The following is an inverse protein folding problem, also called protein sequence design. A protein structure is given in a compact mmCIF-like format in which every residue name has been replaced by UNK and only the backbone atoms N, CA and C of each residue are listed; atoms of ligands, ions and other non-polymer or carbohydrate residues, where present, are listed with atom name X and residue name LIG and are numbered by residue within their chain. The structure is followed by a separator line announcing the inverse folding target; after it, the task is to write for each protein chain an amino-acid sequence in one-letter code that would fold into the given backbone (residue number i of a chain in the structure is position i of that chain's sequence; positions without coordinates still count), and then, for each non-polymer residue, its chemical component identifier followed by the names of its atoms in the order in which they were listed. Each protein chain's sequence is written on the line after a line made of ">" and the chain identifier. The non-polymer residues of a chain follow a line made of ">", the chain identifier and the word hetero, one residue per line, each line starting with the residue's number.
data_IF_080906224896
#
_entry.id   IF_080906224896
#
_cell.length_a   1.000
_cell.length_b   1.000
_cell.length_c   1.000
_cell.angle_alpha   90.00
_cell.angle_beta   90.00
_cell.angle_gamma   90.00
#
_symmetry.space_group_name_H-M   'P 1'
#
loop_
_entity.id
_entity.type
_entity.pdbx_description
1 polymer ?
#
# COMPACT_ATOMS: atom_id res chain seq x y z
N UNK A 1 -33.05 -20.10 -71.60
CA UNK A 1 -33.96 -19.78 -70.49
C UNK A 1 -33.38 -20.68 -69.28
N UNK A 2 -32.96 -20.38 -68.08
CA UNK A 2 -33.20 -21.47 -66.67
C UNK A 2 -32.09 -21.01 -65.66
N UNK A 3 -31.17 -19.80 -65.63
CA UNK A 3 -30.29 -19.70 -64.16
C UNK A 3 -30.36 -18.71 -63.75
N UNK A 4 -31.77 -17.46 -63.52
CA UNK A 4 -31.35 -15.95 -62.88
C UNK A 4 -32.21 -16.10 -62.10
N UNK A 5 -32.90 -17.05 -61.70
CA UNK A 5 -33.93 -17.27 -60.46
C UNK A 5 -33.92 -17.96 -59.26
N UNK A 6 -32.61 -18.13 -58.53
CA UNK A 6 -32.21 -18.72 -57.28
C UNK A 6 -30.84 -17.63 -56.45
N UNK A 7 -30.67 -16.75 -56.76
CA UNK A 7 -29.89 -16.31 -56.05
C UNK A 7 -30.67 -14.63 -55.55
N UNK A 8 -31.81 -14.56 -55.57
CA UNK A 8 -33.06 -13.88 -54.56
C UNK A 8 -33.44 -13.92 -53.65
N UNK A 9 -33.98 -15.60 -52.92
CA UNK A 9 -33.96 -16.21 -51.93
C UNK A 9 -33.29 -16.28 -50.62
N UNK A 10 -31.76 -16.20 -51.24
CA UNK A 10 -31.05 -16.21 -49.95
C UNK A 10 -30.53 -14.37 -49.00
N UNK A 11 -31.60 -13.82 -49.50
CA UNK A 11 -31.20 -12.46 -49.28
C UNK A 11 -32.17 -11.70 -47.79
N UNK A 12 -32.98 -12.72 -47.37
CA UNK A 12 -33.81 -12.18 -46.21
C UNK A 12 -34.24 -13.05 -44.82
N UNK A 13 -33.46 -13.89 -44.36
CA UNK A 13 -33.52 -14.38 -43.25
C UNK A 13 -32.42 -13.69 -42.20
N UNK A 14 -31.95 -12.76 -42.62
CA UNK A 14 -30.95 -12.03 -41.52
C UNK A 14 -31.96 -10.85 -41.18
N UNK A 15 -33.35 -10.70 -40.48
CA UNK A 15 -33.82 -10.14 -39.34
C UNK A 15 -33.06 -10.68 -38.39
N UNK A 16 -31.96 -9.10 -38.13
CA UNK A 16 -31.29 -9.59 -37.08
C UNK A 16 -32.39 -9.35 -35.74
N UNK A 17 -32.08 -10.61 -34.94
CA UNK A 17 -32.56 -10.03 -33.60
C UNK A 17 -31.71 -9.69 -32.55
N UNK A 18 -32.37 -8.65 -32.15
CA UNK A 18 -31.86 -7.81 -31.20
C UNK A 18 -30.89 -8.85 -30.17
N UNK A 19 -29.26 -9.03 -29.98
CA UNK A 19 -28.68 -9.50 -29.02
C UNK A 19 -28.95 -7.97 -28.81
N UNK A 20 -29.79 -8.54 -27.27
CA UNK A 20 -30.04 -8.02 -25.98
C UNK A 20 -28.58 -8.10 -25.41
N UNK A 21 -27.69 -6.83 -25.19
CA UNK A 21 -26.68 -6.85 -24.73
C UNK A 21 -26.65 -6.61 -23.35
N UNK A 22 -26.70 -8.71 -22.72
CA UNK A 22 -26.92 -9.00 -21.51
C UNK A 22 -25.39 -8.29 -20.99
N UNK A 23 -26.12 -7.41 -19.86
CA UNK A 23 -25.57 -6.57 -19.15
C UNK A 23 -24.51 -7.41 -18.59
N UNK A 24 -22.82 -7.23 -19.16
CA UNK A 24 -21.81 -8.07 -18.31
C UNK A 24 -21.64 -8.19 -16.89
N UNK A 25 -22.37 -9.52 -16.88
CA UNK A 25 -22.65 -10.19 -15.04
C UNK A 25 -21.08 -10.22 -14.86
N UNK A 26 -21.14 -9.14 -14.02
CA UNK A 26 -19.77 -8.29 -12.71
C UNK A 26 -19.57 -9.71 -12.28
N UNK A 27 -18.18 -9.99 -12.12
CA UNK A 27 -17.37 -10.96 -11.61
C UNK A 27 -16.99 -10.90 -10.03
N UNK A 28 -17.87 -11.55 -9.28
CA UNK A 28 -17.39 -11.31 -7.53
C UNK A 28 -16.63 -12.25 -7.01
N UNK A 29 -15.68 -11.74 -6.11
CA UNK A 29 -14.66 -13.08 -5.39
C UNK A 29 -14.65 -12.22 -4.00
N UNK A 30 -14.81 -13.87 -3.56
CA UNK A 30 -15.21 -13.80 -1.91
C UNK A 30 -14.02 -14.02 -1.21
N UNK A 31 -13.62 -13.72 -0.48
CA UNK A 31 -12.77 -14.28 0.76
C UNK A 31 -13.42 -14.09 1.97
N UNK A 32 -13.84 -15.27 2.97
CA UNK A 32 -14.31 -14.99 4.52
C UNK A 32 -13.32 -14.76 5.35
N UNK A 33 -13.51 -13.85 6.24
CA UNK A 33 -12.33 -13.15 6.65
C UNK A 33 -12.80 -13.18 8.36
N UNK A 34 -12.02 -14.49 8.86
CA UNK A 34 -12.03 -14.95 10.39
C UNK A 34 -11.62 -12.99 10.31
N UNK A 35 -12.37 -12.43 11.09
CA UNK A 35 -12.51 -10.85 12.12
C UNK A 35 -11.41 -12.61 13.48
N UNK A 36 -10.17 -11.94 13.25
CA UNK A 36 -9.30 -12.63 14.18
C UNK A 36 -10.17 -12.97 15.29
N UNK A 37 -10.53 -14.35 15.89
CA UNK A 37 -11.37 -15.13 16.91
C UNK A 37 -11.47 -14.49 18.24
N UNK A 38 -12.14 -13.02 18.17
CA UNK A 38 -12.13 -12.47 19.59
C UNK A 38 -13.33 -13.21 20.51
N UNK A 39 -12.26 -13.58 21.11
CA UNK A 39 -11.91 -14.27 22.74
C UNK A 39 -13.67 -13.97 23.55
N UNK A 40 -13.24 -12.09 23.01
CA UNK A 40 -14.08 -11.04 23.25
C UNK A 40 -15.61 -10.82 23.06
N UNK A 41 -16.07 -11.38 23.74
CA UNK A 41 -18.00 -11.57 23.63
C UNK A 41 -18.34 -10.42 23.00
N UNK A 42 -19.73 -9.55 22.48
CA UNK A 42 -20.39 -8.83 22.85
C UNK A 42 -21.15 -8.02 23.79
N UNK A 43 -20.67 -8.73 24.67
CA UNK A 43 -21.26 -8.55 25.97
C UNK A 43 -19.82 -7.47 26.64
N UNK A 44 -18.63 -8.49 26.98
CA UNK A 44 -17.38 -7.72 27.17
C UNK A 44 -16.87 -6.75 25.93
N UNK A 45 -17.22 -6.42 24.95
CA UNK A 45 -17.08 -5.29 24.17
C UNK A 45 -18.18 -4.20 24.67
N UNK A 46 -19.35 -4.26 25.07
CA UNK A 46 -19.92 -3.34 25.34
C UNK A 46 -19.39 -2.95 27.18
N UNK A 47 -18.92 -4.07 27.79
CA UNK A 47 -18.30 -3.10 28.99
C UNK A 47 -16.95 -2.57 28.80
N UNK A 48 -15.84 -3.27 27.76
CA UNK A 48 -14.94 -2.23 27.57
C UNK A 48 -15.28 -0.74 27.16
N UNK A 49 -16.10 -0.76 25.66
CA UNK A 49 -16.99 0.32 25.70
C UNK A 49 -17.37 1.81 27.03
N UNK A 50 -17.95 0.99 28.04
CA UNK A 50 -18.51 1.35 29.24
C UNK A 50 -17.10 1.72 30.16
N UNK A 51 -16.23 1.25 30.24
CA UNK A 51 -15.39 0.84 31.33
C UNK A 51 -14.15 2.66 30.29
N UNK A 52 -14.26 2.37 28.87
CA UNK A 52 -13.53 3.51 28.56
C UNK A 52 -14.23 5.23 28.61
N UNK A 53 -14.78 4.99 28.29
CA UNK A 53 -16.43 6.35 28.81
C UNK A 53 -15.66 6.63 30.44
N UNK A 54 -15.94 5.63 31.23
CA UNK A 54 -15.60 6.26 32.72
C UNK A 54 -14.26 6.29 32.78
N UNK A 55 -12.92 5.94 31.92
CA UNK A 55 -11.39 6.31 32.22
C UNK A 55 -11.82 8.17 31.21
N UNK A 56 -12.33 8.39 30.69
CA UNK A 56 -12.22 9.58 30.28
C UNK A 56 -13.09 11.05 31.01
N UNK A 57 -14.03 10.27 31.72
CA UNK A 57 -15.05 10.97 32.94
C UNK A 57 -14.27 11.12 34.35
N UNK A 58 -13.04 9.97 34.72
CA UNK A 58 -12.62 10.08 35.60
C UNK A 58 -11.19 11.06 34.96
N UNK A 59 -10.55 11.11 33.74
CA UNK A 59 -9.72 12.36 33.72
C UNK A 59 -10.21 13.49 33.70
N UNK A 60 -11.20 14.06 33.39
CA UNK A 60 -12.25 14.91 33.76
C UNK A 60 -12.24 15.53 35.01
N UNK A 61 -12.66 14.80 35.94
CA UNK A 61 -12.81 14.47 37.36
C UNK A 61 -10.82 15.25 37.98
N UNK A 62 -10.30 14.46 37.36
CA UNK A 62 -8.78 14.61 37.94
C UNK A 62 -8.31 15.58 37.18
N UNK A 63 -8.48 16.44 36.16
CA UNK A 63 -8.51 17.65 35.35
C UNK A 63 -9.03 19.22 36.91
N UNK A 64 -10.12 18.64 36.67
CA UNK A 64 -11.41 19.93 37.97
C UNK A 64 -10.63 19.85 39.18
N UNK A 65 -10.13 18.42 39.47
CA UNK A 65 -9.24 18.50 40.61
C UNK A 65 -8.35 19.23 41.03
N UNK A 66 -7.41 19.08 40.34
CA UNK A 66 -6.16 19.76 39.91
C UNK A 66 -6.30 21.32 39.80
N UNK A 67 -7.21 21.55 39.20
CA UNK A 67 -7.89 23.04 39.06
C UNK A 67 -8.49 24.00 39.93
N UNK A 68 -9.15 23.03 41.07
CA UNK A 68 -9.68 23.55 42.17
C UNK A 68 -9.05 24.20 42.79
N UNK A 69 -9.42 25.06 43.92
CA UNK A 69 -8.73 25.80 44.86
C UNK A 69 -9.04 24.84 45.99
N UNK A 70 -9.45 24.21 46.91
CA UNK A 70 -10.23 23.33 47.65
C UNK A 70 -8.58 22.18 47.74
N UNK A 71 -7.97 21.30 47.13
CA UNK A 71 -6.95 20.68 47.08
C UNK A 71 -5.85 21.18 48.05
N UNK A 72 -4.81 20.49 49.27
CA UNK A 72 -3.27 20.90 49.69
C UNK A 72 -2.97 20.68 48.38
N UNK A 73 -1.55 21.12 48.32
CA UNK A 73 -0.49 20.54 47.59
C UNK A 73 -0.26 19.43 47.59
N UNK A 74 -0.25 18.60 49.05
CA UNK A 74 0.21 17.35 49.58
C UNK A 74 -0.94 16.61 48.70
N UNK A 75 -2.32 16.90 49.15
CA UNK A 75 -3.13 16.24 48.19
C UNK A 75 -3.15 16.14 46.86
N UNK A 76 -2.71 17.59 46.27
CA UNK A 76 -2.99 17.33 44.99
C UNK A 76 -1.68 16.66 44.41
N UNK A 77 -0.36 16.61 44.98
CA UNK A 77 0.71 15.29 44.74
C UNK A 77 0.17 13.86 44.96
N UNK A 78 -0.51 13.76 45.86
CA UNK A 78 -0.74 12.63 45.81
C UNK A 78 -1.73 12.00 44.91
N UNK A 79 -3.20 13.10 44.84
CA UNK A 79 -3.70 12.84 43.43
C UNK A 79 -3.38 12.32 42.36
N UNK A 80 -2.00 13.35 41.85
CA UNK A 80 -1.60 13.01 40.45
C UNK A 80 -0.71 12.06 40.73
N UNK A 81 0.01 11.45 41.47
CA UNK A 81 0.94 10.31 41.57
C UNK A 81 0.34 9.06 41.36
N UNK A 82 -0.69 9.12 42.41
CA UNK A 82 -1.95 7.98 42.20
C UNK A 82 -2.81 7.81 40.36
N UNK A 83 -3.25 8.95 39.71
CA UNK A 83 -3.25 8.75 38.19
C UNK A 83 -2.64 7.80 37.55
N UNK A 84 -1.21 7.63 37.71
CA UNK A 84 0.20 7.21 36.69
C UNK A 84 0.90 6.01 37.58
N UNK A 85 0.92 5.80 38.68
CA UNK A 85 2.01 4.79 39.29
C UNK A 85 1.04 3.38 39.45
N UNK A 86 1.44 2.56 38.86
CA UNK A 86 1.57 1.29 39.07
C UNK A 86 2.09 0.72 40.96
N UNK A 87 0.67 0.75 41.45
CA UNK A 87 0.56 -0.05 42.84
C UNK A 87 0.12 -1.54 42.74
N UNK A 88 0.56 -2.25 43.12
CA UNK A 88 -0.55 -3.28 43.94
C UNK A 88 -0.66 -3.01 45.28
N UNK A 89 -2.10 -3.75 45.51
CA UNK A 89 -3.01 -3.70 44.49
C UNK A 89 -3.47 -2.62 43.43
N UNK A 90 -3.77 -2.95 42.19
CA UNK A 90 -4.07 -2.34 41.26
C UNK A 90 -4.76 -1.35 41.79
N UNK A 91 -4.53 0.06 42.02
CA UNK A 91 -5.04 1.42 42.23
C UNK A 91 -6.40 1.65 41.23
N UNK A 92 -7.63 2.30 42.49
CA UNK A 92 -8.78 2.49 41.51
C UNK A 92 -8.36 3.58 41.19
N UNK A 93 -8.14 4.39 41.59
CA UNK A 93 -7.84 5.98 40.94
C UNK A 93 -6.76 6.03 39.63
N UNK A 94 -6.36 5.06 39.32
CA UNK A 94 -5.01 5.06 37.82
C UNK A 94 -6.14 4.99 36.70
N UNK A 95 -5.30 6.41 36.01
CA UNK A 95 -6.40 6.58 34.71
C UNK A 95 -5.41 6.75 33.84
N UNK A 96 -3.90 6.56 33.95
CA UNK A 96 -2.60 6.38 32.64
C UNK A 96 -2.05 4.82 33.18
N UNK A 97 -1.79 4.57 32.25
CA UNK A 97 -1.16 3.50 32.40
C UNK A 97 0.19 3.22 32.86
N UNK A 98 1.44 4.21 32.84
CA UNK A 98 2.39 4.64 33.56
C UNK A 98 2.49 6.18 33.88
N UNK A 99 4.18 6.26 34.37
CA UNK A 99 4.48 7.84 34.16
C UNK A 99 5.10 7.73 32.60
N UNK A 100 5.55 7.17 31.79
CA UNK A 100 5.83 6.75 30.70
C UNK A 100 5.02 7.60 29.55
N UNK A 101 4.19 7.57 29.75
CA UNK A 101 2.75 8.21 28.74
C UNK A 101 2.98 9.25 28.58
N UNK A 102 2.86 9.52 27.11
CA UNK A 102 3.22 11.39 26.56
C UNK A 102 1.46 11.57 26.48
N UNK A 103 1.42 13.25 26.37
CA UNK A 103 0.57 13.58 26.68
C UNK A 103 0.89 15.13 25.56
N UNK A 104 -0.03 15.54 24.54
CA UNK A 104 0.44 16.53 23.35
C UNK A 104 -0.32 17.98 24.55
N UNK A 105 0.75 18.28 24.64
CA UNK A 105 -0.14 19.81 25.47
C UNK A 105 -1.23 20.76 25.01
N UNK A 106 -2.04 20.56 25.65
CA UNK A 106 -3.50 21.23 25.63
C UNK A 106 -4.17 22.87 26.39
N UNK A 107 -3.07 23.03 27.45
CA UNK A 107 -2.57 24.02 28.28
C UNK A 107 -2.68 25.54 28.17
N UNK A 108 -1.65 25.39 27.44
CA UNK A 108 -1.80 26.75 26.35
C UNK A 108 -3.07 26.98 24.91
N UNK A 109 -3.87 28.19 25.13
CA UNK A 109 -4.44 27.98 24.67
C UNK A 109 -4.04 28.31 23.17
N UNK A 110 -3.16 28.25 22.79
CA UNK A 110 -1.95 28.46 20.89
C UNK A 110 -1.80 26.83 21.21
N UNK A 111 -1.53 26.24 21.92
CA UNK A 111 -1.48 24.75 21.35
C UNK A 111 -3.01 23.95 20.64
N UNK A 112 -3.65 23.92 19.41
CA UNK A 112 -4.72 24.00 18.84
C UNK A 112 -4.64 22.63 17.78
N UNK A 113 -3.61 22.21 17.80
CA UNK A 113 -3.01 20.75 17.06
C UNK A 113 -1.95 19.68 17.38
N UNK A 114 -1.99 18.76 16.57
CA UNK A 114 -0.61 17.78 16.84
C UNK A 114 0.54 18.89 16.11
N UNK A 115 0.39 19.57 15.45
CA UNK A 115 1.40 20.15 14.89
C UNK A 115 2.20 21.04 15.44
N UNK A 116 1.51 21.73 16.47
CA UNK A 116 1.78 23.14 17.22
C UNK A 116 1.72 23.05 18.67
N UNK A 117 2.20 21.50 19.21
CA UNK A 117 1.92 21.08 20.39
C UNK A 117 2.96 20.70 21.02
N UNK A 118 3.77 20.35 22.39
CA UNK A 118 4.47 19.75 22.38
C UNK A 118 4.36 18.44 23.50
N UNK A 119 5.30 17.39 22.68
CA UNK A 119 4.96 16.40 23.62
C UNK A 119 5.33 16.20 25.17
N UNK A 120 4.53 16.15 26.31
CA UNK A 120 4.89 16.28 27.65
C UNK A 120 4.53 14.56 28.37
N UNK A 121 5.26 14.33 29.59
CA UNK A 121 5.41 12.87 30.36
C UNK A 121 4.25 13.51 31.13
N UNK A 122 3.01 12.37 31.79
CA UNK A 122 2.15 13.07 32.16
C UNK A 122 2.19 13.81 33.75
N UNK A 123 3.56 13.47 34.42
CA UNK A 123 3.66 14.11 35.67
C UNK A 123 4.02 15.66 35.13
N UNK A 124 4.62 16.13 34.15
CA UNK A 124 4.63 17.25 33.66
C UNK A 124 3.45 18.14 33.27
N UNK A 125 2.86 17.52 32.24
CA UNK A 125 1.60 17.83 31.90
C UNK A 125 0.61 18.50 33.23
N UNK A 126 0.75 17.29 34.20
CA UNK A 126 -0.81 17.89 35.39
C UNK A 126 0.04 18.68 36.34
N UNK A 127 1.12 18.76 36.23
CA UNK A 127 1.84 20.24 37.40
C UNK A 127 1.77 21.17 36.25
N UNK A 128 2.09 21.26 34.90
CA UNK A 128 2.14 22.15 34.51
C UNK A 128 0.68 23.29 34.43
N UNK A 129 -0.63 22.39 34.27
CA UNK A 129 -2.04 22.32 34.44
C UNK A 129 -2.25 23.37 35.69
N UNK A 130 -1.58 23.04 37.11
CA UNK A 130 -1.93 23.44 38.25
C UNK A 130 -0.73 24.59 38.49
N UNK A 131 -0.48 24.78 37.42
CA UNK A 131 0.59 26.15 37.66
C UNK A 131 0.13 27.09 36.56
N UNK A 132 -0.19 26.30 35.37
CA UNK A 132 -0.38 27.84 34.62
C UNK A 132 -1.86 27.41 33.95
N UNK A 133 -2.65 27.36 34.78
CA UNK A 133 -4.35 27.56 34.75
C UNK A 133 -4.78 27.97 35.61
N UNK A 134 -5.63 29.34 35.45
CA UNK A 134 -6.47 29.91 36.54
C UNK A 134 -6.91 28.62 37.36
N UNK A 135 -7.02 29.00 39.24
CA UNK A 135 -8.10 28.23 39.85
C UNK A 135 -9.20 28.31 39.64
N UNK A 136 -9.96 27.28 40.06
CA UNK A 136 -11.38 28.18 40.57
C UNK A 136 -12.82 27.00 41.52
N UNK A 137 -13.20 27.50 41.90
CA UNK A 137 -14.11 26.78 42.84
C UNK A 137 -15.48 25.53 41.83
N UNK A 138 -15.34 26.53 40.55
CA UNK A 138 -16.30 26.74 39.68
C UNK A 138 -15.52 25.09 38.58
N UNK A 139 -16.66 24.35 38.18
CA UNK A 139 -15.71 23.33 36.90
C UNK A 139 -15.69 24.18 35.94
N UNK A 140 -14.24 24.40 35.46
CA UNK A 140 -14.07 25.16 34.38
C UNK A 140 -13.50 24.59 33.16
N UNK A 141 -13.09 23.60 33.81
CA UNK A 141 -12.90 22.31 32.55
C UNK A 141 -14.06 20.76 32.01
N UNK A 142 -14.40 20.98 30.86
CA UNK A 142 -15.62 19.98 30.35
C UNK A 142 -15.26 19.36 29.52
N UNK A 143 -15.48 17.97 29.40
CA UNK A 143 -15.52 16.87 28.34
C UNK A 143 -16.83 16.55 27.64
N UNK A 144 -17.05 16.99 26.49
CA UNK A 144 -18.10 16.59 25.38
C UNK A 144 -17.91 15.62 24.59
N UNK A 145 -19.35 15.13 23.73
CA UNK A 145 -18.87 14.69 22.36
C UNK A 145 -18.19 13.34 22.70
N UNK A 146 -18.22 12.85 23.53
CA UNK A 146 -17.32 10.95 24.30
C UNK A 146 -17.63 10.24 23.39
N UNK A 147 -16.93 9.72 22.25
CA UNK A 147 -17.62 8.76 21.22
C UNK A 147 -15.73 7.77 21.16
N UNK A 148 -16.19 6.29 21.45
CA UNK A 148 -15.83 5.48 20.98
C UNK A 148 -15.66 4.87 20.06
N UNK A 149 -14.45 4.37 19.18
CA UNK A 149 -13.97 3.31 18.45
C UNK A 149 -14.77 1.98 18.81
N UNK A 150 -14.12 0.79 17.47
CA UNK A 150 -14.25 -0.26 18.01
C UNK A 150 -13.34 -0.70 18.81
N UNK A 151 -13.09 -1.96 19.50
CA UNK A 151 -12.41 -2.53 20.22
C UNK A 151 -10.91 -2.86 18.62
N UNK A 152 -9.60 -2.70 18.97
CA UNK A 152 -8.52 -2.82 17.87
C UNK A 152 -7.65 -3.46 18.81
N UNK A 153 -7.40 -4.59 18.08
CA UNK A 153 -6.13 -5.95 18.32
C UNK A 153 -4.76 -5.15 18.04
N UNK A 154 -4.36 -4.61 18.59
CA UNK A 154 -2.98 -4.24 18.61
C UNK A 154 -2.24 -5.14 18.15
N UNK A 155 -0.93 -4.77 17.78
CA UNK A 155 0.53 -6.03 18.21
C UNK A 155 0.67 -6.44 19.44
N UNK A 156 0.89 -5.36 20.29
CA UNK A 156 1.00 -5.91 21.75
C UNK A 156 0.13 -5.52 22.88
N UNK A 157 -1.04 -5.09 22.89
CA UNK A 157 -2.23 -5.14 23.62
C UNK A 157 -3.22 -4.79 22.88
N UNK A 158 -4.85 -5.22 23.39
CA UNK A 158 -6.38 -4.50 22.73
C UNK A 158 -6.42 -2.98 23.31
N UNK A 159 -6.52 -2.48 22.22
CA UNK A 159 -6.83 -1.12 22.81
C UNK A 159 -8.22 0.03 21.91
N UNK A 160 -8.90 0.61 22.84
CA UNK A 160 -10.10 1.33 21.51
C UNK A 160 -9.30 3.42 22.02
N UNK A 161 -9.81 4.11 20.54
CA UNK A 161 -9.57 4.88 20.46
C UNK A 161 -11.01 5.48 21.13
N UNK A 162 -10.74 6.68 22.24
CA UNK A 162 -12.13 7.90 22.60
C UNK A 162 -11.92 8.94 21.69
N UNK A 163 -12.96 9.76 21.14
CA UNK A 163 -12.50 11.23 20.87
C UNK A 163 -13.61 11.72 21.70
N UNK A 164 -13.44 12.74 21.89
CA UNK A 164 -14.08 14.34 22.81
C UNK A 164 -13.66 15.47 22.34
N UNK A 165 -14.57 16.40 22.84
CA UNK A 165 -14.37 17.88 22.99
C UNK A 165 -13.98 17.92 24.12
N UNK A 166 -12.50 18.50 24.11
CA UNK A 166 -12.41 19.24 25.57
C UNK A 166 -12.05 20.97 25.78
N UNK A 167 -13.07 21.34 26.68
CA UNK A 167 -13.53 22.75 26.88
C UNK A 167 -13.18 23.47 28.01
N UNK A 168 -12.28 24.24 27.80
CA UNK A 168 -11.27 24.99 29.47
C UNK A 168 -12.13 26.77 28.99
N UNK A 169 -12.93 26.60 29.92
CA UNK A 169 -13.27 27.86 31.06
C UNK A 169 -12.76 29.12 31.58
N UNK A 170 -11.67 28.37 32.24
CA UNK A 170 -10.60 29.66 32.98
C UNK A 170 -9.72 30.35 32.04
N UNK A 171 -8.66 30.89 32.71
CA UNK A 171 -7.80 32.05 32.24
C UNK A 171 -6.62 31.10 32.21
N UNK A 172 -5.15 31.03 30.80
CA UNK A 172 -4.23 30.60 30.84
C UNK A 172 -3.41 31.97 32.17
N UNK A 173 -2.55 31.46 32.84
CA UNK A 173 -1.64 32.12 33.63
C UNK A 173 -0.14 31.98 32.79
N UNK A 174 0.23 32.98 32.07
CA UNK A 174 1.43 33.04 31.56
C UNK A 174 2.57 33.40 32.60
N UNK A 175 3.50 32.60 32.44
CA UNK A 175 4.56 33.41 33.31
C UNK A 175 5.26 34.83 32.51
N UNK A 176 5.45 34.74 31.71
CA UNK A 176 5.78 36.46 30.77
C UNK A 176 4.45 36.97 30.93
N UNK A 177 3.12 37.10 31.25
CA UNK A 177 2.34 38.21 31.37
C UNK A 177 1.59 38.63 29.88
N UNK A 178 1.78 37.46 29.27
CA UNK A 178 1.65 37.90 27.91
C UNK A 178 0.15 37.43 27.17
N UNK A 179 -1.23 36.96 28.21
CA UNK A 179 -2.31 36.69 27.50
C UNK A 179 -3.38 37.07 28.06
N UNK A 180 -4.16 37.55 26.99
CA UNK A 180 -5.72 37.66 27.12
C UNK A 180 -6.14 36.89 26.13
N UNK A 181 -5.82 35.71 25.83
CA UNK A 181 -6.41 34.24 24.65
C UNK A 181 -6.85 33.36 25.35
N UNK A 182 -8.63 33.35 24.94
CA UNK A 182 -9.44 32.79 25.38
C UNK A 182 -9.41 31.61 24.83
N UNK A 183 -9.42 30.30 25.84
CA UNK A 183 -9.37 29.12 25.69
C UNK A 183 -10.97 29.20 24.14
N UNK A 184 -10.52 28.00 23.70
CA UNK A 184 -11.43 27.23 22.40
C UNK A 184 -11.90 26.00 22.56
N UNK A 185 -13.28 25.43 22.29
CA UNK A 185 -13.02 24.12 23.11
C UNK A 185 -12.53 23.11 21.31
N UNK A 186 -11.84 22.62 21.22
CA UNK A 186 -10.55 21.72 21.23
C UNK A 186 -10.89 20.08 20.88
N UNK A 187 -10.93 19.36 19.77
CA UNK A 187 -10.91 18.14 19.59
C UNK A 187 -9.65 17.06 19.87
N UNK A 188 -9.90 16.50 20.82
CA UNK A 188 -8.83 15.13 21.19
C UNK A 188 -9.20 14.01 21.29
N UNK A 189 -8.19 12.84 21.05
CA UNK A 189 -8.40 11.54 21.25
C UNK A 189 -7.29 10.88 22.33
N UNK A 190 -7.74 10.22 23.03
CA UNK A 190 -7.07 9.12 24.20
C UNK A 190 -7.54 8.01 23.59
N UNK A 191 -6.01 7.09 23.48
CA UNK A 191 -5.89 5.81 23.44
C UNK A 191 -5.75 5.32 24.45
N UNK A 192 -6.54 4.46 24.45
CA UNK A 192 -6.93 3.72 25.91
C UNK A 192 -6.33 1.68 25.53
N UNK A 193 -5.39 1.90 26.35
CA UNK A 193 -4.79 -0.31 26.59
C UNK A 193 -6.10 -0.53 27.30
N UNK A 194 -6.53 -1.70 26.82
CA UNK A 194 -7.54 -2.80 27.99
C UNK A 194 -6.75 -3.94 28.40
N UNK A 195 -7.56 -4.07 29.23
CA UNK A 195 -6.25 -5.14 30.32
C UNK A 195 -7.90 -6.21 30.98
N UNK A 196 -7.90 -7.43 30.93
CA UNK A 196 -8.29 -8.24 32.62
C UNK A 196 -7.58 -8.15 33.70
N UNK A 197 -8.39 -7.56 34.63
CA UNK A 197 -7.72 -7.45 36.03
C UNK A 197 -8.68 -8.58 36.88
N UNK A 198 -8.30 -9.15 37.34
CA UNK A 198 -9.06 -9.65 38.44
C UNK A 198 -10.42 -10.53 37.66
N UNK A 199 -10.46 -10.47 36.96
CA UNK A 199 -11.50 -11.02 35.58
C UNK A 199 -12.38 -9.79 35.20
N UNK A 200 -12.25 -8.61 35.78
CA UNK A 200 -12.99 -7.07 34.90
C UNK A 200 -12.14 -6.68 33.99
N UNK A 201 -12.61 -6.22 32.72
CA UNK A 201 -12.11 -5.20 31.89
C UNK A 201 -11.55 -3.65 32.58
N UNK A 202 -11.02 -3.52 32.57
CA UNK A 202 -10.49 -2.11 32.89
C UNK A 202 -9.50 -1.39 31.66
N UNK A 203 -9.42 -0.08 31.67
CA UNK A 203 -8.91 0.86 30.44
C UNK A 203 -7.87 1.61 30.93
N UNK A 204 -6.93 2.21 30.61
CA UNK A 204 -5.64 2.80 30.81
C UNK A 204 -5.28 3.86 29.23
N UNK A 205 -5.58 5.15 29.29
CA UNK A 205 -4.53 6.04 28.59
C UNK A 205 -2.97 5.07 28.89
N UNK A 206 -3.08 5.56 27.32
CA UNK A 206 -1.34 5.31 26.82
C UNK A 206 -0.96 6.70 25.61
N UNK A 207 -1.95 7.24 25.43
CA UNK A 207 -1.73 8.68 25.12
C UNK A 207 -2.83 8.83 25.05
N UNK A 208 -2.70 10.78 24.91
CA UNK A 208 -3.89 11.92 25.13
C UNK A 208 -3.20 13.06 24.42
N UNK A 209 -4.04 13.14 23.06
CA UNK A 209 -3.37 14.17 22.04
C UNK A 209 -4.59 14.68 21.13
N UNK A 210 -4.59 15.47 20.14
CA UNK A 210 -4.45 16.01 19.15
C UNK A 210 -5.25 14.67 18.08
N UNK A 211 -6.41 14.50 17.20
CA UNK A 211 -6.50 14.06 15.94
C UNK A 211 -5.52 13.73 15.16
N UNK A 212 -4.53 12.84 14.73
CA UNK A 212 -3.81 13.37 13.54
C UNK A 212 -4.36 13.17 12.54
N UNK A 213 -3.99 13.10 11.18
CA UNK A 213 -4.48 13.80 9.52
C UNK A 213 -4.65 11.80 9.88
N UNK A 214 -5.95 11.86 9.32
CA UNK A 214 -6.60 10.34 9.00
C UNK A 214 -6.96 9.61 10.06
N UNK A 215 -6.46 10.00 11.16
CA UNK A 215 -7.15 9.19 12.80
C UNK A 215 -8.68 9.72 12.67
N UNK A 216 -9.08 8.28 13.02
CA UNK A 216 -10.79 8.53 13.35
C UNK A 216 -11.45 7.31 13.63
N UNK A 217 -12.73 7.24 13.89
CA UNK A 217 -13.39 6.36 14.81
C UNK A 217 -13.54 4.38 13.92
N UNK A 218 -12.88 5.06 12.51
CA UNK A 218 -13.29 3.98 11.54
C UNK A 218 -11.76 3.07 11.27
N UNK A 219 -10.51 3.57 12.17
CA UNK A 219 -9.29 2.90 11.67
C UNK A 219 -9.44 1.64 12.33
N UNK A 220 -9.94 0.68 12.19
CA UNK A 220 -9.56 -0.91 12.57
C UNK A 220 -8.28 -0.81 11.81
N UNK A 221 -7.42 -1.01 12.67
CA UNK A 221 -5.89 -1.52 12.64
C UNK A 221 -6.24 -3.20 12.39
N UNK A 222 -7.10 -3.66 12.79
CA UNK A 222 -7.34 -4.98 12.59
C UNK A 222 -7.61 -5.11 10.94
N UNK A 223 -5.97 -5.27 10.76
CA UNK A 223 -5.97 -6.01 9.05
C UNK A 223 -6.72 -7.56 9.05
N UNK A 224 -8.01 -7.42 7.99
CA UNK A 224 -8.80 -8.79 7.83
C UNK A 224 -7.91 -9.66 7.24
N UNK A 225 -7.86 -10.74 8.25
CA UNK A 225 -6.95 -11.91 7.62
C UNK A 225 -8.24 -12.84 7.27
N UNK A 226 -7.90 -13.50 5.80
CA UNK A 226 -8.67 -14.63 4.77
C UNK A 226 -8.00 -15.95 5.46
N UNK A 227 -9.69 -16.64 5.80
CA UNK A 227 -9.04 -17.62 6.85
C UNK A 227 -8.38 -18.27 5.44
N UNK A 228 -7.46 -19.22 6.66
CA UNK A 228 -6.75 -20.32 5.73
C UNK A 228 -7.48 -21.61 4.99
N UNK A 229 -8.75 -21.80 5.66
CA UNK A 229 -9.10 -23.17 5.42
C UNK A 229 -9.50 -22.73 4.22
N UNK A 230 -9.86 -21.98 3.43
CA UNK A 230 -10.88 -21.34 2.06
C UNK A 230 -9.34 -21.60 1.06
N UNK A 231 -8.89 -21.86 0.08
CA UNK A 231 -7.98 -22.15 -1.19
C UNK A 231 -7.86 -22.99 -1.85
N UNK A 232 -7.30 -22.57 -3.11
CA UNK A 232 -7.65 -23.64 -4.22
C UNK A 232 -6.91 -24.46 -4.55
N UNK A 233 -7.42 -25.47 -4.60
CA UNK A 233 -6.79 -27.18 -4.33
C UNK A 233 -5.42 -26.79 -5.30
N UNK A 234 -5.47 -26.11 -6.63
CA UNK A 234 -3.79 -26.08 -7.25
C UNK A 234 -3.99 -24.11 -7.62
N UNK A 235 -2.61 -24.41 -7.36
CA UNK A 235 -2.13 -22.95 -7.89
C UNK A 235 -2.89 -22.29 -8.96
N UNK A 236 -3.13 -21.10 -8.67
CA UNK A 236 -3.47 -20.18 -10.15
C UNK A 236 -2.39 -19.93 -10.54
N UNK A 237 -2.32 -20.80 -12.36
CA UNK A 237 -1.27 -20.55 -13.02
C UNK A 237 -1.36 -19.40 -13.97
N UNK A 238 -2.69 -18.64 -13.78
CA UNK A 238 -3.17 -17.56 -14.84
C UNK A 238 -1.73 -16.33 -14.84
N UNK A 239 -2.00 -15.19 -16.17
CA UNK A 239 -1.03 -14.16 -15.47
C UNK A 239 -1.12 -13.15 -14.59
N UNK A 240 -0.13 -13.09 -14.00
CA UNK A 240 -0.07 -11.13 -12.74
C UNK A 240 -0.78 -10.73 -13.52
N UNK A 241 -1.96 -10.02 -13.12
CA UNK A 241 -2.40 -8.25 -13.14
C UNK A 241 -1.67 -7.52 -12.32
N UNK A 242 -1.19 -6.01 -12.34
CA UNK A 242 -0.69 -5.14 -11.57
C UNK A 242 -2.12 -4.11 -11.70
N UNK A 243 -2.45 -3.33 -10.74
CA UNK A 243 -3.58 -2.58 -10.59
C UNK A 243 -2.96 -1.65 -9.22
N UNK A 244 -3.44 -0.20 -9.52
CA UNK A 244 -2.61 0.77 -8.68
C UNK A 244 -3.96 1.43 -7.83
N UNK A 245 -3.67 2.47 -7.00
CA UNK A 245 -5.02 2.88 -6.45
C UNK A 245 -5.24 4.15 -7.26
N UNK A 246 -6.43 4.53 -7.31
CA UNK A 246 -7.13 6.24 -7.76
C UNK A 246 -6.46 6.93 -7.41
N UNK A 247 -7.26 6.70 -5.95
CA UNK A 247 -6.89 8.23 -4.62
C UNK A 247 -5.62 8.09 -4.42
N UNK A 248 -4.60 7.40 -4.01
CA UNK A 248 -3.12 6.87 -3.58
C UNK A 248 -2.11 6.18 -5.40
N UNK A 249 -1.58 6.64 -5.48
CA UNK A 249 -1.03 5.83 -6.81
C UNK A 249 -0.25 4.86 -5.80
N UNK A 250 0.28 5.47 -4.94
CA UNK A 250 1.35 4.70 -3.86
C UNK A 250 0.79 3.18 -3.77
N UNK A 251 -0.51 3.41 -3.38
CA UNK A 251 -1.47 1.95 -3.20
C UNK A 251 -1.05 0.76 -4.53
N UNK A 252 -1.09 -0.23 -4.21
CA UNK A 252 -1.25 -1.28 -5.50
C UNK A 252 -1.28 -2.54 -5.41
N UNK A 253 -1.50 -3.13 -6.24
CA UNK A 253 -1.59 -5.00 -5.79
C UNK A 253 -1.78 -5.59 -7.08
N UNK A 254 -1.33 -6.96 -6.65
CA UNK A 254 -1.03 -7.67 -7.50
C UNK A 254 -2.02 -9.21 -7.45
N UNK A 255 -2.46 -9.29 -9.12
CA UNK A 255 -3.60 -10.22 -8.56
C UNK A 255 -3.47 -11.29 -9.62
N UNK A 256 -3.21 -12.54 -9.69
CA UNK A 256 -3.72 -13.83 -10.52
C UNK A 256 -5.49 -13.85 -10.02
N UNK A 257 -6.37 -15.00 -11.19
CA UNK A 257 -7.44 -15.45 -11.41
C UNK A 257 -7.41 -16.32 -12.38
N UNK A 258 -8.68 -17.10 -12.19
CA UNK A 258 -9.02 -18.31 -13.13
C UNK A 258 -10.58 -18.15 -13.11
N UNK A 259 -11.14 -19.03 -13.19
CA UNK A 259 -12.70 -19.07 -13.22
C UNK A 259 -13.01 -18.89 -12.39
N UNK A 260 -12.82 -19.43 -11.02
CA UNK A 260 -13.21 -20.01 -9.64
C UNK A 260 -12.73 -18.44 -8.81
N UNK A 261 -11.24 -18.79 -8.96
CA UNK A 261 -10.49 -18.14 -7.76
C UNK A 261 -9.94 -16.63 -8.37
N UNK A 262 -9.73 -15.80 -7.27
CA UNK A 262 -8.93 -14.73 -7.30
C UNK A 262 -7.89 -14.72 -5.98
N UNK A 263 -6.60 -14.29 -6.77
CA UNK A 263 -5.34 -14.77 -5.42
C UNK A 263 -4.74 -13.45 -5.58
N UNK A 264 -4.61 -12.65 -4.25
CA UNK A 264 -3.94 -11.86 -4.03
C UNK A 264 -2.77 -12.05 -3.73
N UNK A 265 -1.29 -11.64 -4.53
CA UNK A 265 0.25 -11.79 -4.01
C UNK A 265 1.15 -10.71 -3.55
N UNK A 266 0.44 -9.85 -3.96
CA UNK A 266 1.29 -8.44 -3.30
C UNK A 266 -0.09 -7.44 -2.77
N UNK A 267 0.45 -6.66 -2.07
CA UNK A 267 -0.17 -5.56 -2.26
C UNK A 267 0.51 -4.38 -1.07
N UNK A 268 0.70 -3.05 -1.57
CA UNK A 268 1.51 -2.01 -1.00
C UNK A 268 0.33 -1.50 0.16
N UNK A 269 -0.94 -2.15 0.31
CA UNK A 269 -2.38 -1.44 1.13
C UNK A 269 -2.03 -2.12 2.05
N UNK A 270 -2.63 -2.20 3.50
CA UNK A 270 -3.02 -2.76 4.37
C UNK A 270 -4.78 -3.26 4.12
N UNK A 271 -5.21 -2.29 3.84
CA UNK A 271 -6.57 -2.77 2.87
C UNK A 271 -6.95 -4.00 2.66
N UNK A 272 -6.04 -4.34 1.71
CA UNK A 272 -6.79 -5.25 0.96
C UNK A 272 -5.58 -6.87 1.28
N UNK A 273 -6.23 -7.67 1.98
CA UNK A 273 -5.50 -8.68 2.63
C UNK A 273 -5.00 -9.43 1.19
N UNK A 274 -4.02 -10.64 1.56
CA UNK A 274 -3.43 -11.01 0.45
C UNK A 274 -4.25 -12.29 0.72
N UNK A 275 -4.33 -13.39 -0.04
CA UNK A 275 -4.63 -14.40 0.03
C UNK A 275 -5.81 -15.39 -0.95
N UNK A 276 -6.48 -16.22 -0.90
CA UNK A 276 -7.38 -16.60 -2.14
C UNK A 276 -8.85 -15.89 -1.83
N UNK A 277 -9.81 -15.77 -3.14
CA UNK A 277 -11.00 -15.28 -2.99
C UNK A 277 -11.55 -16.05 -4.17
N UNK A 278 -13.27 -16.61 -3.54
CA UNK A 278 -13.63 -18.13 -4.62
C UNK A 278 -14.38 -17.18 -4.98
N UNK A 279 -14.62 -17.25 -6.08
CA UNK A 279 -16.06 -16.46 -6.94
C UNK A 279 -17.00 -17.09 -6.34
N UNK A 280 -18.18 -15.81 -6.38
CA UNK A 280 -18.84 -16.26 -5.40
C UNK A 280 -20.05 -14.96 -6.66
N UNK A 281 -21.77 -15.66 -6.32
CA UNK A 281 -22.46 -14.56 -7.00
C UNK A 281 -23.41 -14.49 -6.21
N UNK A 282 -22.91 -12.96 -5.13
CA UNK A 282 -22.92 -12.68 -4.13
C UNK A 282 -24.65 -12.10 -4.07
N UNK A 283 -25.22 -12.39 -2.85
CA UNK A 283 -26.77 -11.72 -2.46
C UNK A 283 -25.92 -10.48 -1.54
N UNK A 284 -26.79 -9.04 -1.80
CA UNK A 284 -26.08 -7.99 -0.88
C UNK A 284 -26.06 -8.05 0.38
N UNK A 285 -26.01 -9.41 1.35
CA UNK A 285 -26.69 -8.99 2.52
C UNK A 285 -25.33 -10.00 3.68
N UNK A 286 -24.51 -10.02 3.32
CA UNK A 286 -23.09 -10.74 3.96
C UNK A 286 -22.24 -9.54 4.64
N UNK A 287 -22.20 -9.41 5.62
CA UNK A 287 -20.92 -8.29 6.23
C UNK A 287 -19.72 -8.98 6.63
N UNK A 288 -20.06 -10.40 6.99
CA UNK A 288 -18.93 -10.95 7.29
C UNK A 288 -17.65 -11.27 6.30
N UNK A 289 -18.07 -10.58 4.90
CA UNK A 289 -16.64 -11.22 3.97
C UNK A 289 -16.17 -9.39 3.34
N UNK A 290 -15.14 -9.83 2.66
CA UNK A 290 -14.32 -8.87 1.91
C UNK A 290 -14.70 -9.66 0.61
N UNK A 291 -14.74 -8.39 -0.63
CA UNK A 291 -15.33 -8.65 -1.92
C UNK A 291 -14.03 -8.13 -2.42
N UNK A 292 -13.88 -8.52 -3.86
CA UNK A 292 -13.54 -7.70 -5.15
C UNK A 292 -13.65 -8.03 -6.03
N UNK A 293 -14.76 -7.11 -6.58
CA UNK A 293 -15.50 -6.70 -7.78
C UNK A 293 -14.73 -6.74 -8.96
N UNK A 294 -13.97 -7.49 -10.03
CA UNK A 294 -13.44 -7.36 -11.38
C UNK A 294 -14.33 -7.41 -12.14
N UNK A 295 -14.29 -6.14 -12.37
CA UNK A 295 -14.60 -5.08 -13.65
C UNK A 295 -13.93 -5.34 -15.46
N UNK A 296 -14.13 -6.33 -15.84
CA UNK A 296 -12.90 -6.55 -16.95
C UNK A 296 -13.30 -5.47 -18.17
N UNK A 297 -14.34 -4.86 -18.69
CA UNK A 297 -15.02 -4.02 -19.44
C UNK A 297 -14.16 -2.65 -19.00
N UNK A 298 -13.85 -2.29 -18.22
CA UNK A 298 -13.48 -1.04 -17.68
C UNK A 298 -11.72 -1.40 -16.76
N UNK A 299 -10.85 -2.35 -16.85
CA UNK A 299 -10.11 -2.86 -16.21
C UNK A 299 -9.54 -2.68 -14.79
N UNK A 300 -10.90 -2.12 -14.08
CA UNK A 300 -10.99 -2.02 -12.78
C UNK A 300 -11.34 -3.10 -11.45
N UNK A 301 -10.56 -2.43 -10.71
CA UNK A 301 -10.64 -3.78 -9.23
C UNK A 301 -11.66 -2.56 -7.75
N UNK A 302 -12.36 -3.23 -7.58
CA UNK A 302 -12.92 -2.44 -6.87
C UNK A 302 -13.14 -3.25 -5.48
N UNK A 303 -12.42 -2.76 -4.62
CA UNK A 303 -12.35 -4.03 -3.37
C UNK A 303 -13.46 -3.38 -1.86
N UNK A 304 -14.01 -4.45 -1.73
CA UNK A 304 -14.94 -3.64 -0.57
C UNK A 304 -14.65 -4.65 0.57
N UNK A 305 -14.65 -3.58 1.75
CA UNK A 305 -14.42 -3.92 2.88
C UNK A 305 -15.36 -4.31 3.65
N UNK A 306 -15.32 -5.17 4.69
CA UNK A 306 -16.16 -5.27 5.96
C UNK A 306 -17.42 -4.32 6.21
N UNK A 307 -16.19 -3.37 6.73
CA UNK A 307 -16.89 -1.78 6.97
C UNK A 307 -17.76 -1.20 5.63
N UNK A 308 -18.09 -1.61 4.63
CA UNK A 308 -18.54 -1.10 3.57
C UNK A 308 -17.94 -0.50 2.79
N UNK A 309 -16.37 0.06 2.97
CA UNK A 309 -15.73 0.78 2.14
C UNK A 309 -15.58 0.36 1.35
N UNK A 310 -15.19 1.05 -0.16
CA UNK A 310 -14.35 0.91 -1.18
C UNK A 310 -13.23 1.39 -1.41
N UNK A 311 -12.50 0.24 -2.06
CA UNK A 311 -10.86 1.07 -2.66
C UNK A 311 -11.32 0.44 -3.91
N UNK A 312 -10.89 1.95 -4.80
CA UNK A 312 -11.41 1.19 -6.40
C UNK A 312 -9.60 1.81 -7.44
N UNK A 313 -9.12 0.31 -7.61
CA UNK A 313 -7.95 0.37 -8.29
C UNK A 313 -7.93 -0.01 -10.01
N UNK A 314 -7.10 1.10 -10.84
CA UNK A 314 -6.75 0.79 -12.12
C UNK A 314 -5.68 0.03 -12.55
N UNK A 315 -5.76 -0.66 -13.39
CA UNK A 315 -5.10 -1.61 -14.10
C UNK A 315 -3.83 -0.96 -14.63
N UNK A 316 -2.79 -1.07 -14.37
CA UNK A 316 -1.37 -0.88 -15.18
C UNK A 316 -1.46 -1.63 -16.01
N UNK A 317 -1.84 -1.04 -16.96
CA UNK A 317 -1.51 -1.55 -18.53
C UNK A 317 -0.17 -0.64 -19.29
N UNK A 318 0.77 -1.47 -19.16
CA UNK A 318 1.65 -0.75 -19.52
C UNK A 318 1.88 -0.34 -21.04
N UNK A 319 1.80 1.25 -20.69
CA UNK A 319 1.44 2.36 -22.06
C UNK A 319 2.29 1.73 -23.51
N UNK A 320 1.16 1.56 -24.53
CA UNK A 320 1.99 1.30 -25.66
C UNK A 320 2.89 1.49 -25.83
N UNK A 321 3.32 3.18 -25.60
CA UNK A 321 4.50 3.81 -25.84
C UNK A 321 6.06 3.31 -24.97
N UNK A 322 5.93 2.54 -23.65
CA UNK A 322 6.42 2.05 -23.35
C UNK A 322 7.11 0.90 -23.51
N UNK A 323 6.41 0.33 -24.19
CA UNK A 323 6.44 -1.51 -25.14
C UNK A 323 7.16 -0.93 -26.40
N UNK A 324 6.56 0.18 -26.90
CA UNK A 324 7.16 0.75 -28.69
C UNK A 324 8.91 1.49 -28.13
N UNK A 325 8.98 1.90 -27.09
CA UNK A 325 10.44 2.35 -26.63
C UNK A 325 11.23 1.27 -26.47
N UNK A 326 10.71 0.59 -25.75
CA UNK A 326 11.48 -0.81 -25.29
C UNK A 326 11.92 -1.66 -26.41
N UNK A 327 11.25 -1.82 -27.31
CA UNK A 327 11.53 -2.07 -29.17
C UNK A 327 12.51 -1.45 -29.68
N UNK A 328 12.40 0.00 -29.66
CA UNK A 328 13.68 1.03 -30.16
C UNK A 328 14.68 0.60 -29.48
N UNK A 329 15.10 0.30 -27.75
CA UNK A 329 16.22 0.36 -27.38
C UNK A 329 16.64 -1.08 -27.44
N UNK A 330 15.57 -2.20 -27.41
CA UNK A 330 16.41 -3.72 -27.81
C UNK A 330 16.96 -3.45 -29.61
N UNK A 331 16.23 -3.43 -30.07
CA UNK A 331 16.29 -3.24 -31.45
C UNK A 331 17.44 -2.64 -31.76
N UNK A 332 18.27 -1.21 -31.16
CA UNK A 332 19.27 -0.51 -31.44
C UNK A 332 20.27 -1.61 -30.94
N UNK A 333 20.16 -1.59 -29.78
CA UNK A 333 21.08 -2.96 -28.77
C UNK A 333 21.90 -3.86 -29.75
N UNK A 334 21.01 -4.27 -30.64
CA UNK A 334 21.11 -5.12 -31.21
C UNK A 334 21.96 -5.63 -32.82
N UNK A 335 21.23 -4.18 -33.01
CA UNK A 335 22.38 -3.68 -34.62
C UNK A 335 24.02 -3.01 -33.97
N UNK A 336 24.32 -2.43 -32.69
CA UNK A 336 25.16 -2.01 -32.32
C UNK A 336 26.05 -3.78 -32.30
N UNK A 337 25.79 -4.92 -31.40
CA UNK A 337 26.38 -5.94 -31.17
C UNK A 337 26.76 -6.52 -32.59
N UNK A 338 25.62 -6.42 -33.58
CA UNK A 338 25.91 -6.65 -34.59
C UNK A 338 27.05 -5.81 -35.75
N UNK A 339 27.16 -4.46 -35.65
CA UNK A 339 28.46 -3.79 -36.17
C UNK A 339 29.71 -4.64 -35.28
N UNK A 340 29.91 -4.64 -34.18
CA UNK A 340 30.57 -5.00 -32.91
C UNK A 340 31.16 -6.07 -33.72
N UNK A 341 30.14 -7.12 -33.88
CA UNK A 341 30.75 -8.42 -34.51
C UNK A 341 31.01 -8.85 -35.59
N UNK A 342 30.60 -7.55 -36.68
CA UNK A 342 31.38 -7.56 -37.77
C UNK A 342 32.45 -7.04 -37.78
N UNK A 343 32.86 -5.78 -37.42
CA UNK A 343 34.16 -5.31 -37.24
C UNK A 343 35.23 -6.65 -36.83
N UNK A 344 34.63 -6.87 -35.60
CA UNK A 344 35.87 -7.77 -34.98
C UNK A 344 36.43 -9.12 -36.37
N UNK A 345 35.69 -9.95 -36.83
CA UNK A 345 35.40 -10.78 -37.75
C UNK A 345 36.05 -9.82 -38.94
N UNK A 346 35.87 -8.86 -39.71
CA UNK A 346 36.64 -7.92 -40.57
C UNK A 346 38.68 -7.97 -40.07
N UNK A 347 38.64 -7.79 -38.69
CA UNK A 347 39.86 -7.72 -38.37
C UNK A 347 40.82 -8.61 -38.31
N UNK A 348 39.57 -9.39 -37.58
CA UNK A 348 40.42 -11.17 -38.03
C UNK A 348 40.60 -11.76 -38.81
N UNK A 349 40.15 -11.12 -40.16
CA UNK A 349 40.26 -12.02 -41.79
C UNK A 349 41.49 -10.55 -42.42
N UNK A 350 41.45 -9.84 -41.68
CA UNK A 350 42.63 -8.76 -42.41
C UNK A 350 44.08 -9.27 -41.03
N UNK A 351 44.04 -9.73 -40.16
CA UNK A 351 45.06 -10.47 -40.21
C UNK A 351 45.51 -11.65 -40.74
N UNK A 352 44.18 -12.49 -40.85
CA UNK A 352 44.39 -13.57 -41.75
C UNK A 352 45.18 -13.05 -42.80
N UNK A 353 44.80 -12.38 -43.62
CA UNK A 353 45.18 -12.39 -44.90
C UNK A 353 46.45 -11.89 -44.92
N UNK A 354 47.29 -10.66 -43.81
CA UNK A 354 48.39 -10.47 -43.31
C UNK A 354 49.20 -11.49 -43.04
N UNK A 355 48.98 -12.43 -42.60
CA UNK A 355 49.99 -13.52 -41.55
C UNK A 355 49.96 -14.75 -43.45
N UNK A 356 48.97 -14.90 -44.17
CA UNK A 356 49.31 -15.52 -45.64
C UNK A 356 50.09 -15.17 -46.18
N UNK A 357 50.06 -13.64 -46.60
CA UNK A 357 50.86 -13.12 -47.68
C UNK A 357 52.59 -13.25 -46.80
N UNK A 358 52.38 -12.97 -45.86
CA UNK A 358 54.17 -12.96 -45.11
C UNK A 358 54.29 -14.74 -45.33
N UNK A 359 53.28 -15.37 -45.52
CA UNK A 359 54.14 -17.09 -45.69
C UNK A 359 54.07 -17.34 -46.63
N UNK A 360 53.45 -17.01 -47.87
CA UNK A 360 53.26 -16.77 -49.52
C UNK A 360 55.14 -16.29 -49.69
N UNK A 361 55.66 -15.09 -49.18
CA UNK A 361 56.41 -14.46 -49.39
C UNK A 361 57.55 -15.01 -48.67
N UNK A 362 57.64 -15.79 -47.16
CA UNK A 362 58.43 -16.43 -47.02
C UNK A 362 58.44 -18.20 -47.96
N UNK A 363 58.17 -18.49 -48.31
CA UNK A 363 58.11 -19.41 -49.27
C UNK A 363 58.04 -19.66 -50.64
N UNK A 364 58.26 -18.55 -50.96
CA UNK A 364 58.93 -18.02 -52.28
C UNK A 364 60.23 -17.64 -52.02
N UNK A 365 60.81 -17.45 -50.90
CA UNK A 365 62.15 -17.00 -50.70
C UNK A 365 62.90 -18.71 -50.52
N UNK A 366 62.07 -19.63 -50.24
CA UNK A 366 62.41 -21.10 -49.60
C UNK A 366 62.18 -21.54 -51.34
N UNK A 367 61.63 -21.44 -52.54
CA UNK A 367 61.85 -22.54 -53.52
C UNK A 367 62.88 -21.74 -53.76
N UNK A 368 63.25 -20.43 -53.89
CA UNK A 368 64.38 -20.18 -54.79
C UNK A 368 65.53 -20.31 -54.39
N UNK A 369 65.78 -20.69 -52.89
CA UNK A 369 66.60 -21.32 -52.29
C UNK A 369 66.79 -23.06 -52.92
N UNK A 370 65.90 -23.83 -52.30
CA UNK A 370 65.81 -24.90 -52.52
C UNK A 370 66.25 -25.79 -54.03
N UNK A 371 65.63 -24.82 -55.24
CA UNK A 371 65.88 -25.15 -56.60
C UNK A 371 64.76 -26.10 -56.72
N UNK A 372 63.81 -26.50 -56.03
CA UNK A 372 62.49 -27.09 -56.38
C UNK A 372 61.58 -26.45 -56.92
N UNK A 373 61.10 -27.27 -57.89
CA UNK A 373 59.90 -26.63 -58.50
C UNK A 373 58.44 -26.54 -57.83
N UNK A 374 57.82 -25.30 -57.21
CA UNK A 374 57.35 -25.62 -55.94
C UNK A 374 55.36 -24.79 -56.72
N UNK A 375 54.46 -24.97 -55.96
CA UNK A 375 53.42 -24.75 -56.34
C UNK A 375 53.00 -23.51 -56.39
N UNK A 376 52.19 -23.19 -56.91
CA UNK A 376 51.57 -21.72 -56.93
C UNK A 376 50.83 -20.86 -55.26
N UNK A 377 51.90 -20.07 -54.85
CA UNK A 377 50.82 -19.32 -53.76
C UNK A 377 49.47 -19.68 -53.43
N UNK A 378 49.57 -19.71 -51.78
CA UNK A 378 47.95 -20.45 -51.17
C UNK A 378 47.35 -18.42 -51.70
N UNK A 379 45.74 -18.72 -52.07
CA UNK A 379 45.22 -18.01 -52.13
C UNK A 379 44.06 -17.58 -51.07
N UNK A 380 43.91 -16.73 -50.82
CA UNK A 380 43.32 -15.93 -49.20
C UNK A 380 41.91 -16.38 -49.75
N UNK A 381 41.23 -17.33 -49.24
CA UNK A 381 39.77 -17.49 -48.21
C UNK A 381 38.82 -16.31 -48.41
N UNK A 382 37.83 -16.55 -49.16
CA UNK A 382 36.95 -15.42 -49.30
C UNK A 382 36.64 -14.86 -47.67
N UNK A 383 36.18 -13.37 -47.53
CA UNK A 383 35.78 -13.10 -46.14
C UNK A 383 34.68 -13.94 -45.70
N UNK A 384 33.54 -14.29 -46.71
CA UNK A 384 32.45 -14.99 -46.60
C UNK A 384 32.37 -16.45 -45.89
N UNK A 385 33.20 -16.92 -46.52
CA UNK A 385 34.24 -18.61 -46.38
C UNK A 385 34.94 -18.09 -44.67
N UNK A 386 35.45 -17.24 -44.74
CA UNK A 386 36.34 -17.03 -43.84
C UNK A 386 35.60 -17.41 -42.50
N UNK A 387 34.36 -16.12 -42.87
CA UNK A 387 33.64 -15.58 -41.04
C UNK A 387 32.39 -17.03 -41.27
N UNK A 388 32.46 -17.90 -41.68
CA UNK A 388 31.51 -19.48 -41.13
C UNK A 388 32.05 -19.56 -39.65
N UNK A 389 31.16 -20.10 -38.93
CA UNK A 389 29.45 -19.45 -38.95
C UNK A 389 29.28 -17.81 -38.01
N UNK A 390 30.11 -17.48 -38.17
CA UNK A 390 30.43 -16.27 -37.11
C UNK A 390 29.31 -14.78 -37.92
N UNK A 391 29.38 -15.24 -39.26
CA UNK A 391 28.51 -13.80 -39.68
C UNK A 391 27.48 -14.40 -40.08
N UNK A 392 26.74 -15.33 -39.38
CA UNK A 392 25.09 -15.37 -39.84
C UNK A 392 24.60 -14.67 -38.36
N UNK A 393 25.45 -14.75 -37.16
CA UNK A 393 25.07 -14.19 -36.06
C UNK A 393 24.88 -12.89 -36.29
N UNK A 394 25.79 -12.17 -37.00
CA UNK A 394 26.02 -10.63 -36.99
C UNK A 394 24.61 -10.04 -38.19
N UNK A 395 24.91 -10.73 -39.22
CA UNK A 395 23.27 -10.57 -40.13
C UNK A 395 22.03 -11.11 -39.83
N UNK A 396 21.83 -12.07 -38.52
CA UNK A 396 20.77 -11.65 -37.98
C UNK A 396 20.11 -11.04 -36.88
N UNK A 397 21.29 -10.76 -36.19
CA UNK A 397 21.33 -9.23 -35.21
C UNK A 397 20.63 -8.24 -36.08
N UNK A 398 21.51 -7.89 -37.22
CA UNK A 398 21.18 -6.71 -37.70
C UNK A 398 19.65 -6.40 -38.56
N UNK A 399 18.88 -8.00 -38.38
CA UNK A 399 17.71 -8.35 -39.19
C UNK A 399 16.97 -7.91 -38.26
N UNK A 400 16.65 -8.65 -36.98
CA UNK A 400 16.04 -8.33 -35.82
C UNK A 400 16.16 -7.27 -34.97
N UNK A 401 17.32 -6.71 -35.46
CA UNK A 401 17.32 -5.39 -34.37
C UNK A 401 16.40 -4.47 -34.91
N UNK A 402 16.82 -3.90 -36.59
CA UNK A 402 16.27 -3.11 -37.68
C UNK A 402 14.61 -3.87 -37.34
N UNK A 403 14.15 -4.89 -37.62
CA UNK A 403 12.83 -5.29 -37.35
C UNK A 403 12.13 -4.26 -36.09
N UNK A 404 13.05 -4.96 -35.10
CA UNK A 404 12.55 -4.06 -33.46
C UNK A 404 12.19 -2.77 -33.64
N UNK A 405 13.29 -2.18 -34.48
CA UNK A 405 13.10 -0.51 -34.15
C UNK A 405 12.03 -0.19 -35.32
N UNK A 406 11.57 -0.79 -36.17
CA UNK A 406 11.04 -0.07 -37.07
C UNK A 406 9.39 -0.62 -36.55
N UNK A 407 9.08 -1.70 -35.96
CA UNK A 407 7.95 -1.93 -35.25
C UNK A 407 7.46 -1.00 -33.66
N UNK A 408 8.38 -0.70 -33.00
CA UNK A 408 8.80 0.16 -32.12
C UNK A 408 8.15 1.48 -32.43
N UNK A 409 9.08 2.15 -33.62
CA UNK A 409 8.31 3.38 -34.38
C UNK A 409 7.32 3.42 -34.88
N UNK A 410 6.40 2.18 -35.58
CA UNK A 410 5.13 2.41 -35.89
C UNK A 410 4.22 2.06 -34.92
N UNK A 411 4.54 1.68 -33.78
CA UNK A 411 3.88 2.02 -32.57
C UNK A 411 3.73 3.28 -32.01
N UNK A 412 4.86 3.46 -31.64
CA UNK A 412 4.92 5.12 -31.19
C UNK A 412 3.97 6.03 -31.93
N UNK A 413 4.11 5.55 -33.67
CA UNK A 413 3.30 6.93 -34.06
C UNK A 413 1.42 6.24 -33.62
N UNK A 414 1.27 5.05 -34.19
CA UNK A 414 -0.04 4.71 -33.90
C UNK A 414 -0.16 5.06 -32.00
N UNK A 415 0.18 5.51 -31.27
CA UNK A 415 -0.13 5.51 -29.87
C UNK A 415 -0.06 7.45 -30.13
N UNK A 416 -0.01 8.61 -30.40
CA UNK A 416 0.19 9.78 -30.94
C UNK A 416 -1.49 10.23 -31.49
N UNK A 417 -2.08 9.53 -32.02
CA UNK A 417 -3.44 9.59 -32.63
C UNK A 417 -4.27 9.29 -31.57
#
# INVERSE_FOLDING_TARGET
>A
MKKTFIFLLLGLVLIGTPVLAQKGVKKIYVAHVNNSDTTITKLERDEITFQAKSTIKNLEELLVLITSTIPTENQLDKSIKESYLIAPPPNSSQIFYNDGIVIEDDIDPRHTSSQTTADLPVDRYLRNLALFYSKSDEETIKFSQVITSTLIEGKAFHYVKVFFTSTFTGKYTDPNNQTDVAYRPLQRVAELRVEKIDGKWRTFIVRLGFPKPGEGLTNSETKPVISLGIAPAKPITGKEFLYRGIANPIDSVSVKWDKNWLTVIRSTTDNIPLGSYQYRRIDNTSQAFVSITLTDKDHKLDFRQTNGSHLYLNRVVPSRRLIAWLQIVVGTAALGASYVGYSSLQRSYNDYTGKLTSLNAEYAVWQTLSQQPGDSPAKPMSFTSYAQPGIYGVYGGGIVGSGLIINGIRQLLRSGK
#
